data_IF_508721862155
#
_entry.id   IF_508721862155
#
_cell.length_a   1.000
_cell.length_b   1.000
_cell.length_c   1.000
_cell.angle_alpha   90.00
_cell.angle_beta   90.00
_cell.angle_gamma   90.00
#
_symmetry.space_group_name_H-M   'P 1'
#
loop_
_entity.id
_entity.type
_entity.pdbx_description
1 polymer ?
#
# COMPACT_ATOMS: atom_id res chain seq x y z
N UNK A 1 -5.26 33.35 42.76
CA UNK A 1 -4.13 32.14 42.48
C UNK A 1 -5.09 31.55 41.54
N UNK A 2 -5.37 29.88 42.75
CA UNK A 2 -6.02 28.87 42.59
C UNK A 2 -7.11 28.60 40.96
N UNK A 3 -7.83 29.59 41.42
CA UNK A 3 -8.83 29.56 40.13
C UNK A 3 -8.49 30.09 38.61
N UNK A 4 -7.44 31.04 39.19
CA UNK A 4 -7.06 31.89 38.07
C UNK A 4 -5.97 30.68 36.88
N UNK A 5 -4.79 29.78 37.66
CA UNK A 5 -4.67 29.45 36.96
C UNK A 5 -5.07 28.02 36.57
N UNK A 6 -6.66 27.60 37.21
CA UNK A 6 -7.38 26.41 36.86
C UNK A 6 -7.78 26.97 35.05
N UNK A 7 -8.62 28.32 35.11
CA UNK A 7 -9.08 29.10 34.03
C UNK A 7 -7.93 29.21 32.68
N UNK A 8 -6.80 29.49 33.49
CA UNK A 8 -5.68 29.46 32.66
C UNK A 8 -5.26 27.68 31.65
N UNK A 9 -5.57 26.79 32.47
CA UNK A 9 -5.53 25.72 32.00
C UNK A 9 -6.25 25.32 30.98
N UNK A 10 -7.68 25.58 31.62
CA UNK A 10 -8.63 24.87 30.24
C UNK A 10 -8.85 25.92 29.46
N UNK A 11 -8.39 26.99 29.64
CA UNK A 11 -8.15 28.48 28.17
C UNK A 11 -7.32 27.95 26.98
N UNK A 12 -5.78 26.53 27.56
CA UNK A 12 -5.23 26.17 26.92
C UNK A 12 -5.51 24.88 26.27
N UNK A 13 -6.41 24.48 27.42
CA UNK A 13 -7.02 22.76 26.79
C UNK A 13 -8.13 22.71 25.50
N UNK A 14 -8.41 24.05 25.44
CA UNK A 14 -9.84 24.73 24.55
C UNK A 14 -9.25 25.13 23.43
N UNK A 15 -8.32 26.03 23.88
CA UNK A 15 -6.93 26.24 22.29
C UNK A 15 -6.41 24.90 21.74
N UNK A 16 -6.00 23.99 22.18
CA UNK A 16 -5.52 23.49 21.66
C UNK A 16 -6.63 21.53 21.45
N UNK A 17 -7.58 21.87 21.48
CA UNK A 17 -9.35 21.39 21.23
C UNK A 17 -9.37 21.74 19.88
N UNK A 18 -9.24 23.07 19.51
CA UNK A 18 -9.82 23.83 18.43
C UNK A 18 -8.93 24.04 17.20
N UNK A 19 -7.39 23.85 17.83
CA UNK A 19 -6.75 23.23 16.70
C UNK A 19 -6.41 22.14 16.01
N UNK A 20 -7.11 21.08 16.59
CA UNK A 20 -7.48 19.65 16.44
C UNK A 20 -8.42 19.27 15.71
N UNK A 21 -9.53 19.85 16.07
CA UNK A 21 -10.63 19.94 14.87
C UNK A 21 -10.31 21.08 13.50
N UNK A 22 -9.83 21.89 13.86
CA UNK A 22 -9.42 22.74 12.54
C UNK A 22 -8.15 22.03 11.75
N UNK A 23 -7.59 21.23 12.37
CA UNK A 23 -6.58 20.22 11.66
C UNK A 23 -7.82 19.14 11.41
N UNK A 24 -8.55 18.36 11.42
CA UNK A 24 -9.40 17.39 11.21
C UNK A 24 -10.29 17.84 10.20
N UNK A 25 -10.84 19.33 10.15
CA UNK A 25 -11.45 19.61 9.23
C UNK A 25 -10.74 19.89 7.70
N UNK A 26 -9.68 20.71 7.68
CA UNK A 26 -9.11 20.25 6.84
C UNK A 26 -8.40 19.09 6.14
N UNK A 27 -8.68 18.35 7.00
CA UNK A 27 -7.84 16.88 6.62
C UNK A 27 -9.36 16.20 5.65
N UNK A 28 -10.23 16.40 6.48
CA UNK A 28 -11.23 16.13 5.79
C UNK A 28 -11.80 16.57 3.89
N UNK A 29 -11.83 18.01 4.74
CA UNK A 29 -11.97 18.31 3.45
C UNK A 29 -11.02 17.77 2.24
N UNK A 30 -9.41 18.21 2.51
CA UNK A 30 -8.77 17.75 1.31
C UNK A 30 -8.48 16.25 0.58
N UNK A 31 -9.55 15.28 1.66
CA UNK A 31 -9.21 14.21 1.23
C UNK A 31 -10.48 13.54 0.13
N UNK A 32 -11.85 14.72 0.59
CA UNK A 32 -12.63 14.87 -0.48
C UNK A 32 -12.54 15.12 -1.26
N UNK A 33 -11.51 16.52 -1.68
CA UNK A 33 -11.00 16.82 -2.66
C UNK A 33 -10.20 16.10 -3.20
N UNK A 34 -9.26 15.65 -3.34
CA UNK A 34 -9.19 14.73 -3.96
C UNK A 34 -9.52 13.15 -4.25
N UNK A 35 -9.97 12.92 -3.35
CA UNK A 35 -11.12 11.52 -4.13
C UNK A 35 -12.24 11.92 -5.61
N UNK A 36 -12.76 13.17 -5.16
CA UNK A 36 -13.13 14.16 -6.26
C UNK A 36 -12.25 14.33 -7.86
N UNK A 37 -11.02 14.77 -7.52
CA UNK A 37 -10.10 15.18 -8.24
C UNK A 37 -9.75 13.30 -8.97
N UNK A 38 -9.64 13.15 -8.26
CA UNK A 38 -9.14 11.43 -8.81
C UNK A 38 -10.27 10.65 -9.80
N UNK A 39 -11.57 10.78 -9.76
CA UNK A 39 -12.63 10.45 -10.16
C UNK A 39 -12.99 11.60 -11.32
N UNK A 40 -12.90 12.42 -11.57
CA UNK A 40 -12.57 14.13 -12.70
C UNK A 40 -11.71 13.79 -13.61
N UNK A 41 -9.91 13.34 -13.14
CA UNK A 41 -9.00 12.71 -13.68
C UNK A 41 -9.74 11.41 -14.87
N UNK A 42 -10.41 10.35 -13.70
CA UNK A 42 -10.82 8.85 -14.74
C UNK A 42 -11.64 9.25 -15.46
N UNK A 43 -12.73 10.01 -15.27
CA UNK A 43 -13.51 10.44 -16.19
C UNK A 43 -13.07 11.11 -17.50
N UNK A 44 -11.99 11.71 -17.52
CA UNK A 44 -11.81 12.41 -18.20
C UNK A 44 -10.91 11.74 -19.03
N UNK A 45 -10.39 10.60 -18.85
CA UNK A 45 -9.65 9.56 -19.84
C UNK A 45 -10.78 8.25 -20.47
N UNK A 46 -11.11 8.06 -19.80
CA UNK A 46 -12.46 7.34 -20.28
C UNK A 46 -13.11 8.38 -20.96
N UNK A 47 -13.36 9.98 -21.27
CA UNK A 47 -14.28 10.30 -22.49
C UNK A 47 -12.81 10.77 -23.57
N UNK A 48 -11.72 10.91 -23.48
CA UNK A 48 -10.34 10.92 -24.46
C UNK A 48 -10.79 9.47 -24.81
N UNK A 49 -10.62 8.26 -24.72
CA UNK A 49 -10.45 6.89 -24.85
C UNK A 49 -11.95 6.73 -25.84
N UNK A 50 -13.01 7.32 -25.67
CA UNK A 50 -13.91 7.17 -26.51
C UNK A 50 -14.07 8.12 -28.05
N UNK A 51 -13.36 9.40 -27.40
CA UNK A 51 -12.97 10.24 -28.45
C UNK A 51 -12.05 9.55 -30.20
N UNK A 52 -11.06 9.05 -29.55
CA UNK A 52 -10.03 8.34 -29.55
C UNK A 52 -10.73 7.30 -30.90
N UNK A 53 -11.98 6.55 -29.92
CA UNK A 53 -12.69 5.44 -30.96
C UNK A 53 -13.56 5.80 -31.39
N UNK A 54 -14.26 7.11 -31.46
CA UNK A 54 -15.49 7.66 -32.86
C UNK A 54 -14.31 8.36 -33.44
N UNK A 55 -13.45 8.69 -33.43
CA UNK A 55 -12.28 9.60 -35.19
C UNK A 55 -11.72 8.52 -35.65
N UNK A 56 -11.03 7.27 -34.84
CA UNK A 56 -11.49 5.91 -35.76
C UNK A 56 -12.23 5.68 -36.24
N UNK A 57 -13.43 5.28 -35.99
CA UNK A 57 -14.66 5.14 -36.93
C UNK A 57 -14.87 6.26 -38.00
N UNK A 58 -14.59 7.53 -37.95
CA UNK A 58 -15.13 8.33 -39.16
C UNK A 58 -13.88 8.76 -40.20
N UNK A 59 -12.63 7.80 -39.70
CA UNK A 59 -11.89 7.59 -41.07
C UNK A 59 -12.04 6.22 -41.62
N UNK A 60 -12.89 5.67 -41.33
CA UNK A 60 -13.25 4.21 -42.51
C UNK A 60 -13.96 4.15 -43.76
N UNK A 61 -15.21 5.20 -43.91
CA UNK A 61 -15.69 5.52 -44.38
C UNK A 61 -15.72 5.94 -46.24
N UNK A 62 -15.10 5.46 -47.33
CA UNK A 62 -14.80 5.98 -48.27
C UNK A 62 -14.10 4.88 -49.38
N UNK A 63 -14.80 4.14 -50.01
CA UNK A 63 -14.41 3.82 -51.42
C UNK A 63 -15.87 2.91 -52.16
N UNK A 64 -16.66 3.41 -52.70
CA UNK A 64 -17.37 2.52 -53.24
C UNK A 64 -17.06 2.82 -54.68
N UNK A 65 -16.46 1.46 -55.87
CA UNK A 65 -16.86 1.47 -56.64
C UNK A 65 -16.83 0.03 -57.13
N UNK A 66 -18.45 0.15 -57.92
CA UNK A 66 -19.00 -1.24 -58.32
C UNK A 66 -18.33 -1.38 -59.40
N UNK A 67 -18.90 -2.64 -59.69
CA UNK A 67 -18.62 -3.30 -61.39
C UNK A 67 -19.35 -4.57 -61.09
N UNK A 68 -20.85 -4.72 -61.78
CA UNK A 68 -21.89 -6.29 -61.98
C UNK A 68 -20.75 -7.14 -62.45
N UNK A 69 -21.23 -8.32 -61.64
CA UNK A 69 -21.03 -9.47 -62.66
C UNK A 69 -21.99 -10.48 -61.86
N UNK A 70 -22.68 -11.47 -62.53
CA UNK A 70 -23.49 -12.64 -61.80
C UNK A 70 -23.02 -13.66 -62.42
N UNK A 71 -23.35 -14.95 -61.40
CA UNK A 71 -23.74 -16.35 -61.93
C UNK A 71 -23.07 -17.62 -61.20
N UNK A 72 -23.54 -17.96 -60.61
CA UNK A 72 -23.49 -19.92 -61.00
C UNK A 72 -21.96 -20.24 -60.26
N UNK A 73 -21.73 -20.72 -59.34
CA UNK A 73 -21.80 -22.41 -59.44
C UNK A 73 -21.33 -23.49 -58.25
N UNK A 74 -21.55 -24.55 -58.05
CA UNK A 74 -21.63 -25.64 -56.98
C UNK A 74 -19.92 -25.85 -56.72
N UNK A 75 -20.30 -26.77 -55.16
CA UNK A 75 -20.06 -27.93 -54.79
C UNK A 75 -18.52 -28.12 -54.05
N UNK A 76 -18.52 -29.08 -53.02
CA UNK A 76 -18.16 -29.97 -52.57
C UNK A 76 -16.67 -29.82 -51.62
N UNK A 77 -16.73 -29.91 -50.21
CA UNK A 77 -16.69 -31.55 -49.98
C UNK A 77 -14.94 -31.57 -49.68
N UNK A 78 -14.21 -31.64 -48.37
CA UNK A 78 -13.27 -32.44 -47.89
C UNK A 78 -11.50 -32.94 -48.24
N UNK A 79 -11.13 -33.03 -47.12
CA UNK A 79 -10.02 -33.60 -46.95
C UNK A 79 -8.19 -33.11 -47.27
N UNK A 80 -7.69 -33.44 -46.77
CA UNK A 80 -6.36 -34.33 -46.09
C UNK A 80 -5.99 -34.06 -46.16
N UNK A 81 -4.28 -34.56 -44.84
CA UNK A 81 -3.05 -35.38 -44.57
C UNK A 81 -2.08 -33.94 -45.25
N UNK A 82 -0.85 -33.98 -44.35
CA UNK A 82 -0.35 -34.80 -43.46
C UNK A 82 0.95 -34.88 -44.26
N UNK A 83 2.33 -34.35 -43.35
CA UNK A 83 3.26 -34.83 -43.18
C UNK A 83 4.61 -34.54 -44.49
N UNK A 84 5.59 -33.83 -44.29
CA UNK A 84 6.95 -33.77 -44.75
C UNK A 84 8.03 -32.83 -44.23
N UNK A 85 9.12 -33.03 -43.02
CA UNK A 85 9.86 -33.76 -43.21
C UNK A 85 11.06 -32.97 -43.41
N UNK A 86 12.04 -32.95 -42.85
CA UNK A 86 13.77 -32.66 -42.78
C UNK A 86 14.33 -31.44 -43.39
N UNK A 87 15.01 -30.64 -42.72
CA UNK A 87 16.34 -30.96 -42.22
C UNK A 87 17.18 -30.16 -42.72
N UNK A 88 18.16 -30.05 -41.07
CA UNK A 88 19.60 -28.94 -41.43
C UNK A 88 20.21 -28.25 -42.40
N UNK A 89 21.20 -27.11 -41.73
CA UNK A 89 22.35 -26.66 -41.86
C UNK A 89 21.88 -24.93 -41.85
N UNK A 90 23.21 -24.00 -41.30
CA UNK A 90 24.43 -23.96 -41.19
C UNK A 90 25.01 -22.57 -41.01
N UNK A 91 25.88 -22.23 -39.97
CA UNK A 91 26.36 -20.95 -39.37
C UNK A 91 26.09 -19.28 -40.50
N UNK A 92 25.96 -18.61 -40.02
CA UNK A 92 26.43 -17.40 -40.30
C UNK A 92 27.12 -16.71 -39.21
N UNK A 93 28.44 -16.41 -39.01
CA UNK A 93 28.98 -15.79 -37.96
C UNK A 93 28.83 -13.91 -37.99
N UNK A 94 29.21 -12.99 -36.55
CA UNK A 94 29.13 -11.76 -36.43
C UNK A 94 28.73 -10.46 -37.14
N UNK A 95 28.99 -9.43 -36.41
CA UNK A 95 29.27 -8.38 -34.63
C UNK A 95 28.94 -7.42 -34.31
N UNK A 96 28.81 -7.44 -33.10
CA UNK A 96 28.70 -6.03 -32.15
C UNK A 96 28.61 -4.57 -33.02
N UNK A 97 27.13 -4.35 -32.29
CA UNK A 97 27.31 -2.64 -32.24
C UNK A 97 27.10 -2.21 -30.65
N UNK A 98 28.23 -1.50 -30.34
CA UNK A 98 28.25 -0.57 -29.17
C UNK A 98 27.07 -0.06 -29.06
N UNK A 99 25.83 -0.63 -27.58
CA UNK A 99 24.88 0.87 -27.32
C UNK A 99 25.58 1.33 -26.21
N UNK A 100 25.76 2.43 -26.82
CA UNK A 100 26.07 3.60 -25.30
C UNK A 100 24.30 3.72 -24.83
N UNK A 101 25.45 2.77 -23.46
CA UNK A 101 24.10 2.81 -22.39
C UNK A 101 23.10 4.21 -21.71
N UNK A 102 22.48 4.66 -22.28
CA UNK A 102 21.25 5.98 -21.96
C UNK A 102 20.95 5.26 -20.52
N UNK A 103 21.79 5.54 -19.54
CA UNK A 103 21.16 5.36 -17.72
C UNK A 103 19.86 5.53 -17.86
N UNK A 104 19.11 4.72 -17.49
CA UNK A 104 17.84 4.28 -17.81
C UNK A 104 17.29 4.83 -16.27
N UNK A 105 16.67 5.82 -16.41
CA UNK A 105 16.06 6.33 -14.95
C UNK A 105 15.64 5.20 -14.54
N UNK A 106 15.44 4.53 -13.29
CA UNK A 106 15.47 3.21 -13.08
C UNK A 106 13.27 3.37 -12.91
N UNK A 107 12.90 2.52 -13.96
CA UNK A 107 11.43 2.97 -14.04
C UNK A 107 10.78 2.14 -12.38
N UNK A 108 10.32 3.64 -11.65
CA UNK A 108 9.60 3.31 -10.56
C UNK A 108 8.04 2.62 -10.84
N UNK A 109 7.98 1.83 -9.88
CA UNK A 109 6.80 0.92 -9.64
C UNK A 109 5.83 1.77 -9.62
N UNK A 110 4.24 1.46 -10.74
CA UNK A 110 3.23 2.45 -10.05
C UNK A 110 2.97 2.23 -8.54
N UNK A 111 3.42 1.39 -7.60
CA UNK A 111 3.52 1.21 -6.15
C UNK A 111 4.09 2.45 -5.72
N UNK A 112 5.30 2.20 -5.43
CA UNK A 112 6.52 3.02 -5.60
C UNK A 112 5.88 4.67 -5.93
N UNK A 113 5.57 4.94 -6.98
CA UNK A 113 4.94 6.13 -7.41
C UNK A 113 3.41 6.89 -6.91
N UNK A 114 2.62 5.83 -6.74
CA UNK A 114 1.34 5.84 -5.57
C UNK A 114 1.80 6.57 -4.21
N UNK A 115 2.18 5.82 -3.53
CA UNK A 115 3.11 5.81 -2.42
C UNK A 115 3.92 7.28 -2.42
N UNK A 116 4.95 7.08 -3.09
CA UNK A 116 5.46 8.46 -3.29
C UNK A 116 4.53 10.15 -3.15
N UNK A 117 3.56 10.17 -4.00
CA UNK A 117 2.27 11.36 -4.21
C UNK A 117 2.09 10.84 -2.74
N UNK A 118 1.56 9.96 -2.05
CA UNK A 118 0.53 9.95 -0.83
C UNK A 118 1.42 10.57 0.20
N UNK A 119 2.88 9.97 0.21
CA UNK A 119 3.46 10.64 1.16
C UNK A 119 3.84 12.16 1.14
N UNK A 120 4.87 12.59 0.10
CA UNK A 120 4.54 13.51 -0.34
C UNK A 120 3.44 14.82 -0.24
N UNK A 121 2.43 14.63 -0.64
CA UNK A 121 1.37 15.17 -0.63
C UNK A 121 0.98 15.58 1.34
N UNK A 122 1.33 14.30 2.10
CA UNK A 122 1.23 14.64 3.68
C UNK A 122 2.40 15.18 4.12
N UNK A 123 3.22 15.88 3.34
CA UNK A 123 4.59 16.53 3.50
C UNK A 123 5.79 15.37 4.50
N UNK A 124 5.64 13.84 4.35
CA UNK A 124 6.79 12.98 4.80
C UNK A 124 8.00 13.46 4.73
N UNK A 125 8.73 12.86 5.45
CA UNK A 125 10.15 12.89 5.06
C UNK A 125 10.21 11.63 4.57
N UNK A 126 10.64 10.70 3.62
CA UNK A 126 11.03 9.35 3.55
C UNK A 126 11.38 8.99 2.60
N UNK A 127 11.94 7.88 2.40
CA UNK A 127 12.89 7.44 1.07
C UNK A 127 12.63 5.88 1.18
N UNK A 128 12.63 5.64 -0.51
CA UNK A 128 12.25 4.59 -1.07
C UNK A 128 13.94 3.70 -1.32
N UNK A 129 13.78 2.38 -1.05
CA UNK A 129 14.72 1.52 -1.39
C UNK A 129 14.32 0.03 -2.21
N UNK A 130 15.14 0.27 -2.75
CA UNK A 130 14.98 -1.85 -3.12
C UNK A 130 16.01 -2.55 -2.87
N UNK A 131 16.07 -3.52 -2.81
CA UNK A 131 16.85 -4.55 -2.11
C UNK A 131 16.79 -5.80 -3.14
N UNK A 132 18.15 -6.84 -2.91
CA UNK A 132 17.87 -7.83 -3.72
C UNK A 132 17.00 -8.90 -3.33
N UNK A 133 17.01 -9.58 -4.24
CA UNK A 133 15.94 -10.76 -3.95
C UNK A 133 16.21 -11.47 -2.92
N UNK A 134 17.24 -12.08 -2.66
CA UNK A 134 18.17 -12.69 -1.30
C UNK A 134 17.73 -11.94 0.05
N UNK A 135 17.16 -11.10 -0.18
CA UNK A 135 16.90 -9.68 1.09
C UNK A 135 16.41 -10.50 2.54
N UNK A 136 15.56 -11.50 1.81
CA UNK A 136 14.92 -12.24 2.88
C UNK A 136 15.57 -13.40 3.51
N UNK A 137 16.39 -13.83 2.75
CA UNK A 137 17.24 -15.25 3.52
C UNK A 137 18.76 -14.77 4.29
N UNK A 138 18.69 -13.32 3.74
CA UNK A 138 19.95 -12.65 4.50
C UNK A 138 19.61 -12.55 6.37
N UNK A 139 20.55 -12.15 7.03
CA UNK A 139 20.72 -11.43 8.62
C UNK A 139 20.25 -10.34 8.63
N UNK A 140 19.97 -10.17 9.85
CA UNK A 140 19.21 -8.55 10.18
C UNK A 140 20.50 -7.32 9.83
N UNK A 141 21.73 -8.10 10.08
CA UNK A 141 23.12 -6.73 10.18
C UNK A 141 23.32 -6.44 8.58
N UNK A 142 23.14 -7.65 7.68
CA UNK A 142 23.26 -7.53 6.29
C UNK A 142 22.47 -6.72 5.76
N UNK A 143 20.86 -6.93 6.19
CA UNK A 143 19.38 -6.25 6.14
C UNK A 143 19.97 -4.91 5.83
N UNK A 144 20.37 -4.67 7.36
CA UNK A 144 20.45 -2.97 8.23
C UNK A 144 21.49 -2.80 7.13
N UNK A 145 22.83 -3.08 6.97
CA UNK A 145 23.31 -2.66 6.03
C UNK A 145 23.16 -2.22 4.57
N UNK A 146 22.46 -3.20 3.47
CA UNK A 146 21.66 -2.85 2.82
C UNK A 146 20.51 -1.64 3.36
N UNK A 147 20.04 -1.08 3.60
CA UNK A 147 19.03 -0.33 4.03
C UNK A 147 20.14 1.04 4.51
N UNK A 148 21.13 0.86 5.10
CA UNK A 148 21.84 1.93 5.98
C UNK A 148 20.71 2.39 6.86
N UNK A 149 20.39 1.22 7.34
CA UNK A 149 19.78 1.66 9.14
C UNK A 149 20.86 1.58 10.08
N UNK A 150 20.49 2.90 10.79
CA UNK A 150 21.17 2.96 12.46
C UNK A 150 21.66 1.44 13.33
N UNK A 151 20.65 0.94 13.25
CA UNK A 151 20.63 -0.75 14.06
C UNK A 151 19.59 -1.41 12.88
N UNK A 152 19.80 -3.11 13.74
CA UNK A 152 18.74 -3.64 13.25
C UNK A 152 17.69 -3.60 14.10
N UNK A 153 17.28 -2.93 14.67
CA UNK A 153 16.23 -1.93 15.14
C UNK A 153 15.60 -0.94 14.88
N UNK A 154 16.07 -0.28 13.86
CA UNK A 154 15.19 0.47 13.31
C UNK A 154 15.06 -0.38 11.70
N UNK A 155 14.75 -1.68 11.70
CA UNK A 155 14.07 -2.60 10.76
C UNK A 155 12.80 -2.96 11.51
N UNK A 156 11.38 -2.61 10.57
CA UNK A 156 10.21 -3.05 11.05
C UNK A 156 9.69 -4.21 10.13
N UNK A 157 8.46 -4.47 10.83
CA UNK A 157 7.77 -5.47 9.92
C UNK A 157 5.93 -4.90 10.19
N UNK A 158 5.16 -4.42 9.32
CA UNK A 158 4.11 -4.65 9.94
C UNK A 158 3.34 -6.19 9.46
N UNK A 159 2.09 -6.25 10.46
CA UNK A 159 1.39 -7.68 10.31
C UNK A 159 -0.02 -7.11 10.95
N UNK A 160 -0.28 -7.50 10.08
CA UNK A 160 -2.56 -8.08 10.54
C UNK A 160 -2.64 -8.76 11.12
N UNK A 161 -3.34 -7.97 12.31
CA UNK A 161 -4.00 -9.19 13.34
C UNK A 161 -5.44 -9.02 12.84
N UNK A 162 -6.05 -10.64 13.48
CA UNK A 162 -7.55 -10.57 13.30
C UNK A 162 -8.31 -10.86 15.02
N UNK A 163 -9.32 -9.94 15.10
CA UNK A 163 -10.09 -10.57 16.13
C UNK A 163 -11.17 -11.66 16.08
N UNK A 164 -10.52 -12.98 16.40
CA UNK A 164 -12.14 -14.18 15.94
C UNK A 164 -12.82 -14.24 16.91
N UNK A 165 -12.94 -13.42 17.87
CA UNK A 165 -14.11 -13.24 19.14
C UNK A 165 -14.59 -12.28 18.52
N UNK A 166 -14.55 -10.98 17.66
CA UNK A 166 -15.20 -9.88 17.67
C UNK A 166 -16.78 -10.32 17.64
N UNK A 167 -17.95 -9.79 17.91
CA UNK A 167 -19.08 -9.41 17.85
C UNK A 167 -19.62 -9.49 16.12
N UNK A 168 -20.77 -10.27 16.13
CA UNK A 168 -20.99 -10.51 14.41
C UNK A 168 -21.33 -9.11 13.55
N UNK A 169 -21.43 -8.43 14.17
CA UNK A 169 -21.79 -6.91 13.89
C UNK A 169 -20.41 -6.41 13.53
N UNK A 170 -19.29 -6.76 14.02
CA UNK A 170 -17.99 -5.98 14.00
C UNK A 170 -17.55 -6.84 12.61
N UNK A 171 -17.90 -6.68 11.53
CA UNK A 171 -17.24 -6.93 10.37
C UNK A 171 -16.29 -6.26 9.60
N UNK A 172 -15.88 -5.14 9.95
CA UNK A 172 -14.88 -4.03 9.49
C UNK A 172 -14.06 -3.49 10.37
N UNK A 173 -13.64 -2.50 9.54
CA UNK A 173 -12.64 -1.49 10.36
C UNK A 173 -12.93 -0.10 10.93
N UNK A 174 -14.54 0.94 10.96
CA UNK A 174 -14.65 1.94 10.93
C UNK A 174 -14.66 2.16 12.28
N UNK A 175 -14.50 1.32 13.39
CA UNK A 175 -14.33 1.87 14.43
C UNK A 175 -13.16 1.60 15.00
N UNK A 176 -12.32 2.67 15.08
CA UNK A 176 -10.62 2.72 15.41
C UNK A 176 -10.72 1.62 16.74
N UNK A 177 -11.84 2.25 17.60
CA UNK A 177 -11.53 0.83 19.44
C UNK A 177 -11.82 0.07 19.11
N UNK A 178 -13.15 -0.45 18.49
CA UNK A 178 -13.43 -1.85 18.11
C UNK A 178 -13.67 -2.66 16.91
N UNK A 179 -12.20 -2.48 16.02
CA UNK A 179 -12.40 -3.31 15.05
C UNK A 179 -12.34 -4.85 15.16
N UNK A 180 -12.41 -5.39 13.81
CA UNK A 180 -12.22 -6.79 13.35
C UNK A 180 -11.33 -6.98 12.93
N UNK A 181 -10.27 -6.29 12.37
CA UNK A 181 -8.50 -6.20 11.97
C UNK A 181 -7.86 -5.07 12.75
N UNK A 182 -7.03 -4.95 13.25
CA UNK A 182 -5.75 -4.58 13.32
C UNK A 182 -4.38 -4.28 12.80
N UNK A 183 -3.67 -3.56 12.20
CA UNK A 183 -2.27 -3.40 11.71
C UNK A 183 -1.17 -2.68 12.59
N UNK A 184 -0.20 -4.07 13.22
CA UNK A 184 0.49 -3.29 14.23
C UNK A 184 1.84 -3.88 13.38
N UNK A 185 2.87 -2.22 13.88
CA UNK A 185 4.15 -2.19 13.40
C UNK A 185 4.98 -2.72 15.06
N UNK A 186 5.98 -3.47 14.55
CA UNK A 186 6.70 -3.62 15.39
C UNK A 186 8.20 -4.01 14.68
N UNK A 187 9.37 -4.18 15.22
CA UNK A 187 10.43 -4.31 15.31
C UNK A 187 11.15 -6.12 14.69
N UNK A 188 11.78 -6.22 13.60
CA UNK A 188 11.94 -7.09 12.85
C UNK A 188 12.71 -8.11 14.04
N UNK A 189 13.29 -7.51 15.38
CA UNK A 189 14.23 -8.67 16.44
C UNK A 189 12.85 -8.74 17.24
N UNK A 190 11.97 -7.94 17.43
CA UNK A 190 10.93 -7.90 18.45
C UNK A 190 9.74 -9.38 18.30
N UNK A 191 9.52 -9.71 19.16
CA UNK A 191 8.19 -10.77 18.98
C UNK A 191 6.88 -9.97 19.70
N UNK A 192 6.19 -10.17 19.09
CA UNK A 192 4.86 -9.24 19.24
C UNK A 192 3.98 -10.47 20.83
N UNK A 193 3.63 -9.31 21.75
CA UNK A 193 3.06 -9.93 22.75
C UNK A 193 1.32 -9.69 22.70
N UNK A 194 0.24 -10.54 22.12
CA UNK A 194 -0.76 -10.53 21.35
C UNK A 194 -1.56 -10.35 23.23
N UNK A 195 -1.35 -11.06 23.62
CA UNK A 195 -2.30 -10.51 25.20
C UNK A 195 -2.22 -9.08 25.29
N UNK A 196 -1.24 -8.13 25.00
CA UNK A 196 -0.45 -6.69 25.85
C UNK A 196 -1.93 -6.00 24.63
N UNK A 197 -2.00 -6.25 23.22
CA UNK A 197 -2.18 -5.61 22.82
C UNK A 197 -3.92 -5.97 22.69
N UNK A 198 -4.36 -7.21 23.31
CA UNK A 198 -5.56 -7.94 23.31
C UNK A 198 -6.18 -6.79 24.73
N UNK A 199 -5.43 -6.44 25.69
CA UNK A 199 -5.56 -5.81 26.88
C UNK A 199 -5.51 -4.45 26.47
N UNK A 200 -4.60 -3.99 25.70
CA UNK A 200 -4.89 -2.67 25.18
C UNK A 200 -6.74 -2.17 24.50
N UNK A 201 -6.73 -3.41 23.26
CA UNK A 201 -7.92 -3.08 22.54
C UNK A 201 -9.06 -2.73 23.85
N UNK A 202 -9.30 -3.99 24.77
CA UNK A 202 -10.49 -4.05 25.81
C UNK A 202 -10.37 -2.98 26.35
N UNK A 203 -9.24 -2.01 27.16
CA UNK A 203 -9.49 -1.37 27.31
C UNK A 203 -10.10 0.13 27.08
N UNK A 204 -9.63 0.20 25.37
CA UNK A 204 -10.31 1.15 24.83
C UNK A 204 -12.08 1.40 24.44
N UNK A 205 -12.62 0.36 25.48
CA UNK A 205 -14.15 -0.13 24.69
C UNK A 205 -14.78 0.46 26.77
N UNK A 206 -13.75 1.15 27.36
CA UNK A 206 -14.90 1.37 28.41
C UNK A 206 -15.60 0.63 29.29
N UNK A 207 -15.09 -0.98 29.03
CA UNK A 207 -15.84 -1.59 29.49
C UNK A 207 -17.12 -2.42 29.25
N UNK A 208 -17.64 -1.60 27.78
CA UNK A 208 -18.74 -1.84 27.34
C UNK A 208 -19.11 -2.99 26.74
N UNK A 209 -17.43 -3.87 26.06
CA UNK A 209 -17.40 -4.92 25.30
C UNK A 209 -16.74 -5.93 26.66
N UNK A 210 -17.37 -6.99 26.39
CA UNK A 210 -16.92 -8.14 27.19
C UNK A 210 -15.38 -8.71 26.82
N UNK A 211 -14.47 -8.22 27.76
CA UNK A 211 -12.81 -9.30 27.98
C UNK A 211 -13.18 -10.22 26.74
N UNK A 212 -13.90 -11.57 26.91
CA UNK A 212 -13.91 -12.80 25.73
C UNK A 212 -14.20 -12.65 24.33
N UNK A 213 -14.71 -11.43 23.89
CA UNK A 213 -14.86 -10.50 22.79
C UNK A 213 -13.44 -10.13 21.76
N UNK A 214 -12.19 -10.55 22.82
CA UNK A 214 -10.73 -9.85 22.11
C UNK A 214 -10.19 -11.08 21.99
N UNK A 215 -9.67 -11.89 20.84
CA UNK A 215 -8.68 -12.89 20.70
C UNK A 215 -8.38 -12.44 19.18
N UNK A 216 -7.04 -11.48 19.34
CA UNK A 216 -6.32 -11.02 18.18
C UNK A 216 -5.56 -12.07 17.93
N UNK A 217 -5.77 -12.63 16.03
CA UNK A 217 -4.53 -13.80 15.82
C UNK A 217 -3.97 -13.28 14.90
N UNK A 218 -2.83 -13.91 14.15
CA UNK A 218 -2.45 -13.37 13.18
C UNK A 218 -3.70 -13.49 11.87
N UNK A 219 -3.93 -12.72 11.26
CA UNK A 219 -4.80 -12.94 9.77
C UNK A 219 -3.69 -13.51 8.48
N UNK A 220 -4.82 -14.97 8.70
CA UNK A 220 -4.38 -15.32 7.14
C UNK A 220 -4.22 -14.87 6.16
N UNK A 221 -3.14 -15.49 5.19
CA UNK A 221 -2.17 -14.12 4.71
C UNK A 221 -3.22 -14.12 2.97
N UNK A 222 -3.91 -14.63 2.37
CA UNK A 222 -4.96 -14.23 1.91
C UNK A 222 -6.13 -12.79 2.13
N UNK A 223 -6.66 -12.58 3.22
CA UNK A 223 -7.34 -11.59 3.96
C UNK A 223 -6.55 -10.63 4.24
N UNK A 224 -5.13 -10.77 4.38
CA UNK A 224 -3.93 -9.66 4.99
C UNK A 224 -3.67 -9.00 3.50
N UNK A 225 -3.85 -9.69 2.53
CA UNK A 225 -3.58 -9.30 1.35
C UNK A 225 -4.97 -8.47 0.37
N UNK A 226 -6.05 -8.88 0.67
CA UNK A 226 -7.45 -8.39 0.15
C UNK A 226 -7.69 -7.18 1.36
N UNK A 227 -7.12 -7.44 2.72
CA UNK A 227 -7.14 -5.89 3.34
C UNK A 227 -5.94 -4.97 2.92
N UNK A 228 -5.30 -5.04 2.55
CA UNK A 228 -3.83 -4.06 2.45
C UNK A 228 -3.77 -3.49 1.58
N UNK A 229 -4.07 -4.64 0.37
CA UNK A 229 -3.47 -4.38 -1.24
C UNK A 229 -2.18 -4.61 -1.28
N UNK A 230 -1.52 -5.28 -0.31
CA UNK A 230 0.11 -5.87 -0.47
C UNK A 230 0.15 -7.40 -0.29
N UNK A 231 1.32 -8.08 -0.48
CA UNK A 231 1.44 -9.25 -0.49
C UNK A 231 2.57 -9.58 0.52
N UNK A 232 2.38 -10.95 1.28
CA UNK A 232 3.34 -11.07 2.11
C UNK A 232 4.69 -10.59 1.84
N UNK A 233 5.15 -10.00 3.38
CA UNK A 233 6.82 -9.37 3.04
C UNK A 233 6.94 -7.76 2.20
N UNK A 234 5.43 -7.37 1.82
CA UNK A 234 5.02 -6.60 1.21
C UNK A 234 4.52 -5.44 1.77
N UNK A 235 3.74 -5.93 2.77
CA UNK A 235 3.07 -5.02 3.24
C UNK A 235 3.23 -3.47 4.18
N UNK A 236 2.88 -2.73 4.04
CA UNK A 236 3.08 -1.07 4.57
C UNK A 236 1.56 -0.15 5.07
N UNK A 237 1.53 0.25 5.82
CA UNK A 237 0.27 0.78 6.38
C UNK A 237 -0.22 1.77 6.03
N UNK A 238 0.71 2.00 4.50
CA UNK A 238 -0.12 3.68 3.64
C UNK A 238 -0.68 3.09 2.55
N UNK A 239 -1.22 3.55 1.95
CA UNK A 239 -1.89 3.23 0.38
C UNK A 239 -3.04 2.09 0.67
N UNK A 240 -3.42 1.17 1.94
CA UNK A 240 -3.90 0.42 1.93
C UNK A 240 -5.35 -0.04 1.36
N UNK A 241 -6.07 -0.70 1.06
CA UNK A 241 -7.31 -0.94 0.22
C UNK A 241 -8.23 -0.88 1.48
N UNK A 242 -7.89 -0.99 2.64
CA UNK A 242 -8.96 -0.90 3.79
C UNK A 242 -8.43 -0.16 4.59
N UNK A 243 -8.82 0.91 5.51
CA UNK A 243 -8.39 1.90 6.85
C UNK A 243 -8.33 0.89 7.68
N UNK A 244 -7.74 0.20 7.90
CA UNK A 244 -7.13 -0.74 9.28
C UNK A 244 -6.26 0.00 10.24
N UNK A 245 -7.17 0.36 11.48
CA UNK A 245 -6.43 1.00 12.87
C UNK A 245 -5.02 0.89 12.69
N UNK A 246 -4.16 1.31 12.86
CA UNK A 246 -2.84 1.12 12.77
C UNK A 246 -2.16 1.32 14.28
N UNK A 247 -1.26 0.27 15.05
CA UNK A 247 -0.76 0.64 16.64
C UNK A 247 0.82 -0.05 15.87
N UNK A 248 1.35 1.17 17.02
CA UNK A 248 2.92 1.35 16.76
C UNK A 248 3.03 0.81 18.09
N UNK A 249 4.29 -0.12 17.92
CA UNK A 249 5.09 -0.38 19.34
C UNK A 249 5.52 0.92 19.91
N UNK A 250 5.54 1.32 20.73
CA UNK A 250 6.15 2.63 21.64
C UNK A 250 7.86 2.30 21.56
N UNK A 251 8.72 1.02 21.44
CA UNK A 251 9.88 1.12 21.22
C UNK A 251 10.09 1.78 20.09
N UNK A 252 9.68 1.35 18.77
CA UNK A 252 9.39 2.40 17.76
C UNK A 252 9.93 3.35 17.83
N UNK A 253 8.63 4.11 18.95
CA UNK A 253 9.06 5.78 19.19
C UNK A 253 10.41 6.34 19.82
N UNK A 254 11.06 5.20 20.63
CA UNK A 254 12.33 5.48 21.34
C UNK A 254 13.59 5.47 20.33
N UNK A 255 12.95 5.19 19.30
CA UNK A 255 14.50 4.87 18.24
C UNK A 255 15.35 6.12 17.99
N UNK A 256 16.82 5.59 18.25
CA UNK A 256 17.16 7.08 18.03
C UNK A 256 18.90 6.44 16.66
N UNK A 257 18.54 6.91 15.66
CA UNK A 257 18.13 8.30 15.12
C UNK A 257 16.29 7.72 15.07
N UNK A 258 15.17 8.99 14.94
CA UNK A 258 13.65 8.44 14.88
C UNK A 258 12.91 8.20 13.14
N UNK A 259 14.19 7.40 13.24
CA UNK A 259 13.39 7.02 11.50
C UNK A 259 13.62 5.39 11.39
N UNK A 260 12.84 4.69 10.59
CA UNK A 260 12.75 3.26 10.29
C UNK A 260 12.30 3.23 8.93
N UNK A 261 12.70 1.75 8.85
CA UNK A 261 12.91 0.96 8.25
C UNK A 261 11.54 -0.43 7.62
N UNK A 262 10.51 -0.37 6.83
CA UNK A 262 9.60 -1.38 7.03
C UNK A 262 9.00 -1.55 5.47
N UNK A 263 8.28 -2.53 5.21
CA UNK A 263 7.42 -2.80 4.16
C UNK A 263 7.39 -1.49 3.15
N UNK A 264 7.51 -1.79 1.33
CA UNK A 264 7.38 -0.39 0.81
C UNK A 264 5.74 -0.83 0.11
N UNK A 265 5.21 -1.93 0.02
CA UNK A 265 4.37 -1.91 -0.86
C UNK A 265 4.66 -3.61 -1.77
N UNK A 266 5.91 -3.44 -1.68
CA UNK A 266 6.14 -4.67 -2.42
C UNK A 266 7.17 -5.03 -1.94
N UNK A 267 7.67 -7.09 -2.31
CA UNK A 267 8.75 -7.62 -1.92
C UNK A 267 9.89 -6.84 -1.61
N UNK A 268 10.54 -6.18 -2.95
CA UNK A 268 11.91 -5.95 -2.68
C UNK A 268 11.91 -4.57 -2.82
N UNK A 269 10.90 -3.75 -2.54
CA UNK A 269 10.81 -2.58 -2.15
C UNK A 269 10.59 -2.03 -0.49
N UNK A 270 11.15 -1.23 0.28
CA UNK A 270 11.28 -0.72 1.67
C UNK A 270 11.08 0.96 1.41
N UNK A 271 9.92 0.99 2.41
CA UNK A 271 9.74 2.39 2.80
C UNK A 271 10.71 2.49 4.10
N UNK A 272 11.43 3.44 3.98
CA UNK A 272 12.05 4.43 5.11
C UNK A 272 11.60 5.76 5.63
N UNK A 273 11.21 6.09 6.96
CA UNK A 273 10.60 7.28 7.07
C UNK A 273 10.81 7.90 8.19
N UNK A 274 10.46 9.30 8.92
CA UNK A 274 11.01 10.06 9.96
C UNK A 274 10.18 9.32 10.88
N UNK A 275 9.32 8.75 12.54
CA UNK A 275 8.90 8.44 13.24
C UNK A 275 7.59 9.49 13.55
N UNK A 276 8.58 10.47 13.44
CA UNK A 276 6.90 11.87 13.87
C UNK A 276 6.30 11.50 12.81
N UNK A 277 6.88 11.65 11.23
CA UNK A 277 5.68 11.59 10.21
C UNK A 277 5.16 10.53 10.18
N UNK A 278 5.32 8.98 10.73
CA UNK A 278 4.34 8.12 10.84
C UNK A 278 3.62 8.04 11.56
N UNK A 279 3.56 9.12 12.62
CA UNK A 279 2.59 9.16 13.90
C UNK A 279 1.80 10.34 12.96
N UNK A 280 2.46 11.23 12.77
CA UNK A 280 1.56 12.20 12.12
C UNK A 280 0.12 11.75 11.33
N UNK A 281 0.88 11.34 10.12
CA UNK A 281 0.06 10.53 9.24
C UNK A 281 -0.89 10.03 9.68
N UNK A 282 -0.87 8.64 10.62
CA UNK A 282 -1.95 7.69 10.09
C UNK A 282 -2.27 7.61 11.94
N UNK A 283 -1.78 8.80 12.56
CA UNK A 283 -2.60 8.87 14.51
C UNK A 283 -2.32 7.15 14.54
N UNK A 284 -1.72 6.22 14.88
CA UNK A 284 -1.27 5.32 15.57
C UNK A 284 -1.84 5.00 17.29
N UNK A 285 -2.44 4.27 17.82
CA UNK A 285 -2.18 3.79 18.55
C UNK A 285 -0.65 3.45 19.18
N UNK A 286 -0.09 4.28 20.91
CA UNK A 286 1.53 3.86 20.81
C UNK A 286 1.16 2.95 22.09
N UNK A 287 1.66 1.57 21.83
CA UNK A 287 1.62 0.50 22.77
C UNK A 287 2.98 0.11 22.81
N UNK A 288 3.20 -0.37 24.29
CA UNK A 288 3.90 -1.68 24.73
C UNK A 288 3.34 -3.17 24.45
N UNK A 289 3.97 -3.37 22.91
CA UNK A 289 2.93 -4.70 22.53
C UNK A 289 4.08 -5.57 22.44
N UNK A 290 5.83 -5.78 23.14
CA UNK A 290 6.22 -6.35 22.49
C UNK A 290 6.89 -7.32 24.45
N UNK A 291 7.74 -8.66 23.89
CA UNK A 291 8.46 -8.95 24.79
C UNK A 291 9.56 -8.38 25.46
#
# INVERSE_FOLDING_TARGET
MVIEDEIRELKCRQEALLERVSCLSLRLCTNELATLESRQTSILSQLSAVQERLDSSASGGGNVRGVSACDDDQGLEAGRDGEFSHGKGSAFSRPGGFGLGSERKGDRSEVEERLSELLGSAGATFSFKRVPSDYYSRSYEQRRDLLGAASVDHLCKSIVMVNTQALESITDCSDRKNSKYYLIVIQYTARLNAEKVKQFVYSLNDGKVPKKKFNLRLAPEEESNKLTGFEHNAVTPFGMVTDIPVILSDAIVRLQPEYFWLGGGEVDLKLGLRTEDFIRILSPFIVDCIY
#
